data_IF_526351458407
#
_entry.id   IF_526351458407
#
_cell.length_a   1.000
_cell.length_b   1.000
_cell.length_c   1.000
_cell.angle_alpha   90.00
_cell.angle_beta   90.00
_cell.angle_gamma   90.00
#
_symmetry.space_group_name_H-M   'P 1'
#
loop_
_entity.id
_entity.type
_entity.pdbx_description
1 polymer ?
#
# COMPACT_ATOMS: atom_id res chain seq x y z
N UNK A 1 17.57 -13.85 -21.15
CA UNK A 1 17.43 -12.58 -20.04
C UNK A 1 15.33 -12.92 -19.41
N UNK A 2 15.79 -13.10 -18.46
CA UNK A 2 14.38 -13.26 -17.94
C UNK A 2 13.69 -12.00 -17.08
N UNK A 3 12.84 -11.83 -17.13
CA UNK A 3 11.94 -10.41 -16.16
C UNK A 3 11.13 -11.08 -14.91
N UNK A 4 11.23 -10.62 -14.32
CA UNK A 4 9.80 -11.52 -13.17
C UNK A 4 9.44 -10.53 -12.06
N UNK A 5 8.32 -10.43 -11.81
CA UNK A 5 7.56 -9.70 -11.19
C UNK A 5 7.05 -10.64 -9.95
N UNK A 6 7.21 -10.60 -9.07
CA UNK A 6 7.24 -11.36 -8.06
C UNK A 6 6.00 -10.18 -6.93
N UNK A 7 5.20 -10.84 -6.21
CA UNK A 7 4.37 -10.48 -5.36
C UNK A 7 4.73 -10.76 -4.09
N UNK A 8 4.18 -10.41 -3.05
CA UNK A 8 4.67 -10.64 -1.44
C UNK A 8 6.24 -10.12 -0.88
N UNK A 9 6.43 -9.40 -1.80
CA UNK A 9 8.10 -8.98 -1.05
C UNK A 9 8.00 -8.28 0.82
N UNK A 10 7.25 -7.69 0.99
CA UNK A 10 6.86 -7.55 2.32
C UNK A 10 6.53 -8.58 3.34
N UNK A 11 6.33 -9.51 2.71
CA UNK A 11 6.00 -10.75 3.10
C UNK A 11 7.23 -12.47 3.33
N UNK A 12 8.20 -12.07 3.66
CA UNK A 12 9.53 -12.56 3.46
C UNK A 12 9.18 -12.74 1.58
N UNK A 13 9.69 -12.39 0.47
CA UNK A 13 9.43 -12.31 -0.43
C UNK A 13 8.94 -14.13 -0.87
N UNK A 14 7.70 -14.35 -0.53
CA UNK A 14 6.97 -15.22 -0.46
C UNK A 14 6.47 -16.03 -2.00
N UNK A 15 6.30 -14.70 -2.67
CA UNK A 15 6.14 -15.22 -4.10
C UNK A 15 7.37 -15.30 -4.71
N UNK A 16 8.27 -14.96 -4.37
CA UNK A 16 9.57 -15.37 -5.40
C UNK A 16 10.73 -16.67 -4.74
N UNK A 17 9.77 -16.87 -3.28
CA UNK A 17 10.41 -18.28 -2.68
C UNK A 17 9.78 -19.26 -2.98
N UNK A 18 8.28 -19.22 -3.74
CA UNK A 18 7.31 -19.86 -4.45
C UNK A 18 7.74 -20.75 -5.97
N UNK A 19 8.01 -19.64 -6.38
CA UNK A 19 8.51 -19.42 -8.18
C UNK A 19 9.52 -19.73 -8.47
N UNK A 20 10.71 -19.84 -7.37
CA UNK A 20 12.13 -20.47 -7.15
C UNK A 20 11.52 -21.76 -6.80
N UNK A 21 10.68 -22.61 -5.95
CA UNK A 21 10.30 -23.59 -5.59
C UNK A 21 9.72 -24.74 -6.68
N UNK A 22 8.73 -23.56 -7.59
CA UNK A 22 8.73 -24.47 -9.07
C UNK A 22 9.16 -25.34 -9.42
N UNK A 23 10.47 -24.35 -9.88
CA UNK A 23 11.86 -24.73 -10.65
C UNK A 23 12.31 -26.16 -9.97
N UNK A 24 12.67 -27.41 -10.95
CA UNK A 24 13.27 -28.47 -10.92
C UNK A 24 14.84 -28.09 -10.57
N UNK A 25 15.57 -28.50 -9.68
CA UNK A 25 17.39 -28.49 -9.15
C UNK A 25 18.14 -27.74 -10.66
N UNK A 26 17.69 -28.65 -11.71
CA UNK A 26 18.37 -28.82 -12.96
C UNK A 26 18.05 -26.98 -13.65
N UNK A 27 17.37 -26.48 -13.35
CA UNK A 27 16.93 -25.69 -14.11
C UNK A 27 17.18 -24.20 -12.71
N UNK A 28 17.28 -24.49 -11.88
CA UNK A 28 18.25 -23.63 -10.87
C UNK A 28 19.57 -23.56 -10.92
N UNK A 29 20.36 -24.28 -11.31
CA UNK A 29 21.56 -24.14 -11.19
C UNK A 29 21.80 -23.74 -12.93
N UNK A 30 20.73 -23.93 -13.75
CA UNK A 30 20.85 -23.13 -15.15
C UNK A 30 21.19 -21.20 -14.66
N UNK A 31 20.33 -21.20 -13.83
CA UNK A 31 20.68 -19.58 -13.55
C UNK A 31 21.68 -19.20 -13.04
N UNK A 32 22.52 -18.12 -14.03
CA UNK A 32 24.01 -17.47 -13.78
C UNK A 32 23.84 -17.12 -12.30
N UNK A 33 22.82 -15.82 -12.46
CA UNK A 33 22.59 -14.98 -11.38
C UNK A 33 21.30 -14.13 -11.44
N UNK A 34 20.70 -13.67 -10.45
CA UNK A 34 19.61 -12.36 -10.69
C UNK A 34 20.02 -11.10 -9.94
N UNK A 35 19.36 -10.24 -10.52
CA UNK A 35 19.15 -8.66 -9.72
C UNK A 35 17.97 -8.90 -9.59
N UNK A 36 17.58 -8.38 -8.20
CA UNK A 36 16.60 -7.77 -7.59
C UNK A 36 17.02 -6.30 -7.30
N UNK A 37 15.71 -5.34 -7.75
CA UNK A 37 15.38 -4.10 -7.44
C UNK A 37 14.58 -3.76 -6.27
N UNK A 38 14.98 -3.40 -5.16
CA UNK A 38 14.27 -2.48 -4.35
C UNK A 38 14.80 -1.19 -3.93
N UNK A 39 13.71 -0.18 -3.38
CA UNK A 39 13.55 1.25 -3.07
C UNK A 39 14.55 1.73 -3.93
N UNK A 40 14.46 2.00 -5.25
CA UNK A 40 15.42 3.03 -6.37
C UNK A 40 14.88 3.73 -6.62
N UNK A 41 13.93 4.86 -5.48
CA UNK A 41 12.84 5.91 -6.03
C UNK A 41 13.58 7.59 -5.24
N UNK A 42 14.22 7.35 -4.57
CA UNK A 42 14.65 8.41 -3.50
C UNK A 42 15.88 8.75 -3.65
N UNK A 43 16.67 7.73 -4.50
CA UNK A 43 18.15 8.28 -4.34
C UNK A 43 18.44 9.20 -4.93
N UNK A 44 19.71 9.88 -4.28
CA UNK A 44 20.49 11.46 -4.34
C UNK A 44 21.79 10.77 -5.60
N UNK A 45 22.95 10.15 -4.81
CA UNK A 45 24.12 9.98 -5.49
C UNK A 45 24.54 8.45 -5.03
N UNK A 46 23.98 7.49 -4.06
CA UNK A 46 24.74 6.31 -3.55
C UNK A 46 23.54 5.49 -3.85
N UNK A 47 24.20 4.10 -4.44
CA UNK A 47 23.62 2.89 -4.10
C UNK A 47 23.83 2.10 -3.70
N UNK A 48 23.65 1.08 -3.06
CA UNK A 48 24.38 -0.14 -2.25
C UNK A 48 23.52 -1.58 -3.20
N UNK A 49 25.03 -2.52 -3.56
CA UNK A 49 24.64 -4.20 -3.77
C UNK A 49 24.82 -4.78 -2.72
N UNK A 50 23.52 -5.23 -2.33
CA UNK A 50 23.78 -6.06 -1.23
C UNK A 50 23.65 -7.64 -1.98
N UNK A 51 24.18 -8.23 -1.10
CA UNK A 51 25.06 -9.80 -1.71
C UNK A 51 25.16 -10.52 -0.27
N UNK A 52 25.02 -11.91 -0.39
CA UNK A 52 24.61 -12.61 0.37
C UNK A 52 26.20 -14.03 0.15
N UNK A 53 26.04 -13.70 -1.29
CA UNK A 53 27.23 -15.43 -1.97
C UNK A 53 28.92 -14.02 -1.42
N UNK A 54 29.91 -14.52 -1.13
CA UNK A 54 30.80 -14.14 -0.88
C UNK A 54 31.23 -13.04 -2.22
N UNK A 55 32.13 -11.81 -1.98
CA UNK A 55 32.41 -10.68 -3.34
C UNK A 55 33.29 -11.63 -4.27
N UNK A 56 34.28 -12.50 -3.72
CA UNK A 56 34.93 -13.32 -4.76
C UNK A 56 34.31 -14.07 -5.80
N UNK A 57 33.05 -14.26 -5.69
CA UNK A 57 32.47 -15.15 -6.98
C UNK A 57 32.54 -13.97 -8.19
N UNK A 58 32.71 -14.92 -9.62
CA UNK A 58 32.88 -14.31 -10.73
C UNK A 58 31.64 -13.75 -11.23
N UNK A 59 30.06 -14.41 -10.75
CA UNK A 59 29.07 -13.13 -10.84
C UNK A 59 28.83 -11.95 -10.25
N UNK A 60 29.32 -12.35 -8.89
CA UNK A 60 29.08 -10.91 -8.19
C UNK A 60 30.38 -9.87 -8.76
N UNK A 61 31.33 -9.96 -9.30
CA UNK A 61 32.60 -8.80 -9.30
C UNK A 61 31.99 -8.38 -10.90
N UNK A 62 31.19 -9.38 -11.98
CA UNK A 62 31.41 -9.20 -13.04
C UNK A 62 29.86 -7.72 -12.62
N UNK A 63 28.90 -8.37 -11.90
CA UNK A 63 28.44 -7.27 -11.53
C UNK A 63 28.58 -5.60 -10.83
N UNK A 64 29.13 -6.00 -10.26
CA UNK A 64 29.59 -4.75 -9.46
C UNK A 64 30.72 -3.96 -10.81
N UNK A 65 31.59 -4.61 -11.24
CA UNK A 65 31.95 -4.11 -12.28
C UNK A 65 31.25 -3.47 -13.57
N UNK A 66 30.15 -3.82 -13.94
CA UNK A 66 29.16 -3.54 -14.88
C UNK A 66 28.39 -2.22 -14.47
N UNK A 67 28.32 -2.34 -12.96
CA UNK A 67 26.91 -1.33 -12.24
C UNK A 67 28.34 -0.45 -12.32
N UNK A 68 29.47 -0.26 -11.70
CA UNK A 68 30.44 0.67 -10.76
C UNK A 68 30.91 1.76 -12.06
N UNK A 69 31.33 0.74 -13.54
CA UNK A 69 31.71 1.26 -14.24
C UNK A 69 30.82 2.61 -15.18
N UNK A 70 29.17 1.65 -15.30
CA UNK A 70 28.23 3.08 -15.75
C UNK A 70 27.96 4.05 -14.79
N UNK A 71 28.00 3.91 -13.17
CA UNK A 71 27.83 4.95 -12.43
C UNK A 71 28.75 5.67 -12.55
N UNK A 72 29.89 5.71 -12.62
CA UNK A 72 31.14 6.13 -12.77
C UNK A 72 30.74 7.42 -14.04
N UNK A 73 30.14 6.86 -15.17
CA UNK A 73 29.51 7.88 -16.37
C UNK A 73 28.87 8.57 -16.12
N UNK A 74 28.05 8.19 -15.23
CA UNK A 74 26.25 8.71 -14.75
C UNK A 74 27.00 9.89 -13.49
N UNK A 75 27.60 9.75 -12.63
CA UNK A 75 28.57 10.53 -11.60
C UNK A 75 27.66 9.82 -10.36
N UNK A 76 27.53 8.54 -10.13
CA UNK A 76 26.54 8.21 -9.22
C UNK A 76 28.10 7.08 -8.40
N UNK A 77 27.83 6.87 -7.18
CA UNK A 77 28.42 6.12 -6.23
C UNK A 77 27.71 4.74 -6.19
N UNK A 78 28.31 4.01 -6.59
CA UNK A 78 28.02 2.23 -6.39
C UNK A 78 28.50 1.54 -5.14
N UNK A 79 27.93 1.24 -3.75
CA UNK A 79 28.79 0.58 -3.11
C UNK A 79 28.22 -0.94 -3.20
N UNK A 80 29.37 -2.16 -2.57
CA UNK A 80 29.41 -3.45 -2.26
C UNK A 80 28.86 -3.36 -0.71
N UNK A 81 27.70 -4.11 -0.56
CA UNK A 81 27.47 -4.55 0.91
C UNK A 81 27.46 -6.19 1.16
N UNK A 82 28.21 -7.23 1.50
CA UNK A 82 28.20 -8.46 1.92
C UNK A 82 27.73 -8.81 3.24
N UNK A 83 26.86 -9.63 3.33
CA UNK A 83 25.73 -10.20 4.48
C UNK A 83 25.55 -11.49 4.48
N UNK A 84 26.28 -12.18 5.20
CA UNK A 84 26.28 -14.01 5.33
C UNK A 84 24.63 -13.85 5.41
N UNK A 85 24.14 -14.75 5.19
CA UNK A 85 22.60 -15.32 5.21
C UNK A 85 22.57 -15.91 6.71
N UNK A 86 21.69 -16.22 7.71
CA UNK A 86 21.37 -17.23 8.46
C UNK A 86 20.44 -17.86 7.79
N UNK A 87 20.48 -19.19 7.77
CA UNK A 87 19.35 -20.06 6.67
C UNK A 87 18.38 -20.40 7.86
N UNK A 88 18.67 -20.36 9.31
CA UNK A 88 17.91 -21.16 10.04
C UNK A 88 16.83 -19.89 10.44
N UNK A 89 17.08 -18.23 10.29
CA UNK A 89 15.93 -17.67 10.55
C UNK A 89 15.01 -17.89 9.63
N UNK A 90 13.71 -17.78 10.02
CA UNK A 90 12.34 -17.55 8.95
C UNK A 90 12.55 -16.18 8.38
N UNK A 91 12.85 -15.12 8.67
CA UNK A 91 12.92 -14.27 8.10
C UNK A 91 13.42 -13.72 7.34
N UNK A 92 13.43 -12.84 5.96
CA UNK A 92 14.28 -12.82 4.71
C UNK A 92 14.23 -10.94 4.50
N UNK A 93 15.37 -10.55 4.68
CA UNK A 93 15.33 -9.00 4.34
C UNK A 93 15.25 -8.60 3.08
N UNK A 94 15.96 -9.39 2.42
CA UNK A 94 16.06 -8.87 0.83
C UNK A 94 16.04 -9.69 0.02
N UNK A 95 15.62 -9.63 -1.03
CA UNK A 95 14.71 -10.79 -1.99
C UNK A 95 16.15 -11.81 -3.12
N UNK A 96 17.06 -11.40 -2.67
CA UNK A 96 18.06 -11.99 -3.09
C UNK A 96 19.00 -12.78 -2.32
N UNK A 97 18.76 -12.96 -0.77
CA UNK A 97 18.48 -14.55 0.12
C UNK A 97 17.43 -15.16 -0.41
N UNK A 98 16.63 -15.07 -0.81
CA UNK A 98 15.68 -16.09 -1.11
C UNK A 98 16.38 -17.04 -2.18
N UNK A 99 17.15 -16.43 -3.32
CA UNK A 99 17.44 -17.40 -4.43
C UNK A 99 18.97 -17.73 -3.61
N UNK A 100 19.93 -17.44 -2.50
CA UNK A 100 20.87 -17.59 -2.11
C UNK A 100 20.56 -18.58 -1.13
N UNK A 101 19.43 -19.07 -0.40
CA UNK A 101 18.61 -20.30 -0.01
C UNK A 101 19.04 -21.28 -0.78
N UNK A 102 18.40 -21.15 -2.22
CA UNK A 102 17.89 -22.36 -3.11
C UNK A 102 19.88 -22.31 -3.55
N UNK A 103 20.65 -21.94 -3.35
CA UNK A 103 22.47 -22.06 -4.13
C UNK A 103 22.52 -21.04 -4.79
N UNK A 104 21.07 -20.29 -5.70
CA UNK A 104 21.19 -19.22 -7.42
C UNK A 104 22.63 -18.14 -6.46
N UNK A 105 23.09 -17.41 -7.32
CA UNK A 105 24.16 -16.58 -7.07
C UNK A 105 22.48 -15.17 -7.03
N UNK A 106 23.12 -14.22 -6.37
CA UNK A 106 21.62 -12.93 -5.96
C UNK A 106 22.08 -11.64 -5.60
N UNK A 107 22.09 -10.76 -6.70
CA UNK A 107 22.14 -9.53 -5.51
C UNK A 107 21.09 -8.29 -5.82
N UNK A 108 21.07 -7.61 -4.56
CA UNK A 108 19.86 -6.40 -4.47
C UNK A 108 20.27 -5.07 -4.79
N UNK A 109 19.73 -4.39 -5.62
CA UNK A 109 20.22 -3.11 -5.77
C UNK A 109 19.17 -2.05 -4.89
N UNK A 110 19.63 -1.41 -4.00
CA UNK A 110 18.53 -0.66 -3.30
C UNK A 110 19.49 0.78 -2.63
N UNK A 111 18.46 2.07 -2.29
CA UNK A 111 19.13 3.43 -1.55
C UNK A 111 19.42 2.85 -0.25
N UNK A 112 19.13 1.91 0.18
CA UNK A 112 18.80 1.72 1.51
C UNK A 112 20.39 1.26 1.90
N UNK A 113 20.84 1.72 3.01
CA UNK A 113 22.12 0.91 3.33
C UNK A 113 22.19 -0.15 3.68
N UNK A 114 20.95 -0.09 5.06
CA UNK A 114 20.83 -1.27 5.80
C UNK A 114 19.39 -1.67 5.35
N UNK A 115 19.09 -3.17 5.62
CA UNK A 115 18.09 -4.09 5.69
C UNK A 115 16.69 -3.28 6.74
N UNK A 116 15.53 -3.04 5.79
CA UNK A 116 14.43 -2.81 6.44
C UNK A 116 13.77 -3.52 7.89
N UNK A 117 13.41 -3.25 8.49
CA UNK A 117 12.63 -3.88 9.25
C UNK A 117 11.49 -4.07 8.87
N UNK A 118 10.36 -5.44 9.62
CA UNK A 118 9.16 -5.81 8.99
C UNK A 118 8.02 -4.75 8.95
N UNK A 119 7.50 -4.35 7.57
CA UNK A 119 6.57 -3.87 7.39
C UNK A 119 7.23 -2.34 7.73
N UNK A 120 8.81 -2.14 8.05
CA UNK A 120 8.67 -0.38 8.71
C UNK A 120 8.84 0.54 7.37
N UNK A 121 9.15 -0.02 5.94
CA UNK A 121 8.74 0.85 5.07
C UNK A 121 7.52 0.39 4.16
N UNK A 122 6.88 -0.13 4.41
CA UNK A 122 5.84 -1.10 3.26
C UNK A 122 4.40 -0.92 3.58
N UNK A 123 3.76 -0.28 2.34
CA UNK A 123 1.90 -0.45 3.23
C UNK A 123 1.83 0.25 3.88
N UNK A 124 2.39 1.50 4.32
CA UNK A 124 2.23 2.71 4.96
C UNK A 124 0.96 3.42 4.55
N UNK A 125 0.17 3.31 5.31
CA UNK A 125 -0.88 4.25 4.86
C UNK A 125 -0.18 5.99 4.33
N UNK A 126 0.75 6.40 4.46
CA UNK A 126 1.41 7.70 4.42
C UNK A 126 2.36 7.20 2.95
N UNK A 127 2.56 6.13 2.53
CA UNK A 127 3.21 5.60 1.77
C UNK A 127 2.63 6.42 0.18
N UNK A 128 3.12 7.15 -0.32
CA UNK A 128 2.52 7.88 -1.54
C UNK A 128 3.44 8.84 -2.87
N UNK A 129 3.04 9.43 -3.78
CA UNK A 129 4.03 10.21 -4.87
C UNK A 129 4.50 10.60 -4.59
N UNK A 130 4.30 11.40 -3.04
CA UNK A 130 5.42 12.72 -3.01
C UNK A 130 7.01 12.02 -2.44
N UNK A 131 6.64 10.33 -1.42
CA UNK A 131 8.15 10.55 -1.50
C UNK A 131 9.27 9.80 -2.50
N UNK A 132 8.92 10.05 -4.00
CA UNK A 132 9.55 9.62 -4.94
C UNK A 132 9.68 10.07 -5.99
N UNK A 133 10.80 10.62 -6.49
CA UNK A 133 11.27 11.10 -7.16
C UNK A 133 11.58 11.08 -8.48
N UNK A 134 10.93 11.28 -9.36
CA UNK A 134 10.67 10.92 -11.07
C UNK A 134 12.14 10.73 -12.00
N UNK A 135 13.20 11.98 -11.19
CA UNK A 135 14.25 12.02 -11.95
C UNK A 135 15.50 11.12 -11.48
N UNK A 136 14.85 10.55 -10.44
CA UNK A 136 16.13 9.57 -9.92
C UNK A 136 15.61 8.40 -10.31
N UNK A 137 14.09 7.96 -10.17
CA UNK A 137 13.58 6.71 -11.24
C UNK A 137 13.94 6.62 -12.74
N UNK A 138 14.08 7.96 -13.72
CA UNK A 138 14.72 7.85 -14.68
C UNK A 138 16.08 7.47 -14.88
N UNK A 139 16.91 8.16 -13.51
CA UNK A 139 18.59 7.84 -13.57
C UNK A 139 18.83 6.65 -13.39
N UNK A 140 17.55 5.70 -12.66
CA UNK A 140 17.51 4.23 -12.28
C UNK A 140 17.80 3.27 -13.02
N UNK A 141 16.72 3.60 -14.00
CA UNK A 141 16.49 2.83 -15.54
C UNK A 141 17.26 2.81 -16.38
N UNK A 142 17.98 4.05 -16.55
CA UNK A 142 19.10 4.35 -17.37
C UNK A 142 20.27 3.42 -16.75
N UNK A 143 20.64 3.53 -15.24
CA UNK A 143 21.93 3.15 -14.79
C UNK A 143 21.43 1.32 -15.29
N UNK A 144 20.65 1.24 -14.78
CA UNK A 144 20.45 -0.86 -15.08
C UNK A 144 19.59 -0.94 -16.21
N UNK A 145 19.69 0.09 -17.38
CA UNK A 145 19.22 -0.43 -18.87
C UNK A 145 20.82 -0.35 -19.13
N UNK A 146 21.65 0.54 -19.17
CA UNK A 146 22.72 0.30 -19.97
C UNK A 146 23.92 -0.87 -19.05
N UNK A 147 24.19 -0.86 -17.71
CA UNK A 147 24.44 -1.77 -17.16
C UNK A 147 24.39 -3.27 -17.66
N UNK A 148 23.42 -3.49 -17.84
CA UNK A 148 22.76 -4.87 -18.95
C UNK A 148 22.78 -5.17 -20.12
N UNK A 149 22.86 -3.55 -20.80
CA UNK A 149 23.40 -3.75 -22.42
C UNK A 149 24.71 -3.72 -22.03
N UNK A 150 25.78 -3.43 -21.38
CA UNK A 150 26.75 -3.57 -21.74
C UNK A 150 27.59 -5.20 -21.02
N UNK A 151 26.36 -5.77 -20.13
CA UNK A 151 26.75 -6.97 -20.08
C UNK A 151 26.25 -7.72 -20.94
N UNK A 152 25.05 -7.77 -21.69
CA UNK A 152 24.98 -8.92 -22.68
C UNK A 152 25.61 -8.28 -24.00
N UNK A 153 26.17 -7.15 -24.50
CA UNK A 153 27.60 -6.87 -25.49
C UNK A 153 28.65 -7.37 -25.21
N UNK A 154 29.04 -7.41 -23.95
CA UNK A 154 30.19 -7.84 -23.65
C UNK A 154 31.13 -6.81 -23.55
N UNK A 155 30.70 -5.49 -23.48
CA UNK A 155 31.62 -4.45 -23.95
C UNK A 155 32.81 -3.87 -22.70
N UNK A 156 33.63 -4.15 -22.93
CA UNK A 156 34.70 -3.78 -21.94
C UNK A 156 35.16 -2.24 -21.82
N UNK A 157 34.78 -1.60 -23.07
CA UNK A 157 35.22 0.09 -23.22
C UNK A 157 34.48 0.78 -22.64
N UNK A 158 35.13 2.25 -22.24
CA UNK A 158 34.38 3.14 -21.42
C UNK A 158 33.99 3.87 -22.84
N UNK A 159 32.66 4.89 -22.33
CA UNK A 159 31.79 5.70 -23.19
C UNK A 159 30.97 5.04 -24.05
N UNK A 160 30.30 4.21 -24.07
CA UNK A 160 29.41 3.74 -25.02
C UNK A 160 28.08 3.91 -24.16
N UNK A 161 27.07 5.46 -24.32
CA UNK A 161 25.90 5.36 -24.02
C UNK A 161 25.01 4.71 -25.07
N UNK A 162 24.37 3.42 -25.15
CA UNK A 162 23.68 3.30 -25.85
C UNK A 162 22.04 3.62 -25.68
N UNK A 163 21.70 4.10 -24.66
CA UNK A 163 20.23 4.81 -24.39
C UNK A 163 20.89 6.38 -24.02
N UNK A 164 21.88 7.03 -25.08
CA UNK A 164 22.08 8.37 -24.79
C UNK A 164 20.89 9.73 -25.00
N UNK A 165 20.54 10.50 -24.16
CA UNK A 165 19.63 11.37 -24.14
C UNK A 165 18.28 11.65 -25.23
N UNK A 166 19.57 11.59 -26.08
CA UNK A 166 19.22 11.88 -27.61
C UNK A 166 19.16 11.16 -28.36
N UNK A 167 18.74 10.02 -28.70
CA UNK A 167 19.08 9.27 -28.98
C UNK A 167 16.96 8.51 -29.08
N UNK A 168 16.95 7.67 -30.03
CA UNK A 168 15.51 7.26 -29.91
C UNK A 168 15.42 6.00 -28.74
N UNK A 169 16.42 5.45 -28.25
CA UNK A 169 16.19 5.12 -26.94
C UNK A 169 16.75 5.03 -25.79
N UNK A 170 16.24 6.67 -25.86
CA UNK A 170 16.40 7.46 -24.73
C UNK A 170 15.10 6.98 -23.69
N UNK A 171 15.79 6.60 -22.37
CA UNK A 171 14.17 6.76 -21.32
C UNK A 171 13.35 7.97 -21.64
N UNK A 172 11.85 7.32 -21.73
CA UNK A 172 11.12 8.31 -21.84
C UNK A 172 10.48 8.41 -20.42
N UNK A 173 10.36 9.43 -20.00
CA UNK A 173 9.94 10.60 -18.90
C UNK A 173 8.62 10.08 -18.57
N UNK A 174 8.01 10.81 -19.68
CA UNK A 174 6.86 10.79 -19.84
C UNK A 174 5.60 8.97 -19.49
N UNK A 175 6.92 8.58 -19.97
CA UNK A 175 6.03 6.99 -19.83
C UNK A 175 6.14 6.09 -18.26
N UNK A 176 7.54 6.93 -17.60
CA UNK A 176 8.15 6.37 -16.42
C UNK A 176 6.97 7.57 -15.45
N UNK A 177 6.56 8.64 -15.72
CA UNK A 177 5.77 9.26 -15.04
C UNK A 177 4.01 8.53 -15.17
N UNK A 178 3.49 8.39 -16.73
CA UNK A 178 2.47 7.64 -16.41
C UNK A 178 2.15 6.29 -15.59
N UNK A 179 2.90 5.59 -15.61
CA UNK A 179 3.31 4.47 -14.36
C UNK A 179 3.33 4.75 -13.04
N UNK A 180 4.05 5.73 -12.96
CA UNK A 180 4.20 5.66 -11.35
C UNK A 180 2.86 6.89 -10.79
N UNK A 181 1.93 7.58 -11.74
CA UNK A 181 0.43 7.68 -11.27
C UNK A 181 -0.08 6.80 -11.05
N UNK A 182 -0.10 5.45 -12.09
CA UNK A 182 -1.00 4.51 -11.84
C UNK A 182 -0.35 3.72 -10.81
N UNK A 183 0.54 3.14 -10.37
CA UNK A 183 1.44 2.91 -9.25
C UNK A 183 0.73 3.25 -8.13
N UNK A 184 0.59 4.76 -7.81
CA UNK A 184 0.90 5.14 -6.61
C UNK A 184 -0.97 5.35 -6.38
N UNK A 185 -1.86 4.95 -7.49
CA UNK A 185 -3.28 4.70 -7.40
C UNK A 185 -3.74 3.93 -6.84
N UNK A 186 -3.09 2.66 -7.29
CA UNK A 186 -3.67 1.47 -7.07
C UNK A 186 -3.28 1.08 -5.98
N UNK A 187 -3.98 0.13 -5.06
CA UNK A 187 -3.47 -0.11 -3.72
C UNK A 187 -3.17 -1.62 -4.09
N UNK A 188 -1.67 -1.75 -3.42
CA UNK A 188 -0.97 -3.52 -3.97
C UNK A 188 -0.99 -4.26 -2.67
N UNK A 189 -1.66 -4.11 -1.32
CA UNK A 189 -1.38 -4.91 -0.78
C UNK A 189 -2.64 -5.92 -0.77
N UNK A 190 -2.46 -7.16 -0.20
CA UNK A 190 -2.92 -8.28 -0.71
C UNK A 190 -4.35 -9.00 -0.28
N UNK A 191 -5.23 -7.74 0.46
CA UNK A 191 -6.79 -7.56 0.81
C UNK A 191 -7.28 -7.20 -0.24
N UNK A 192 -6.47 -6.35 -1.01
CA UNK A 192 -7.02 -5.25 -1.98
C UNK A 192 -6.57 -5.59 -3.86
N UNK A 193 -5.65 -6.96 -3.81
CA UNK A 193 -5.34 -6.97 -5.40
C UNK A 193 -5.65 -8.70 -4.91
N UNK A 194 -7.19 -8.63 -6.09
CA UNK A 194 -7.72 -9.39 -6.17
C UNK A 194 -7.24 -10.23 -6.92
N UNK A 195 -7.30 -11.90 -7.35
CA UNK A 195 -6.36 -12.29 -8.34
C UNK A 195 -6.78 -11.87 -9.75
N UNK A 196 -8.05 -11.46 -10.55
CA UNK A 196 -8.03 -10.99 -11.70
C UNK A 196 -8.43 -9.70 -11.21
N UNK A 197 -7.44 -9.04 -10.99
CA UNK A 197 -7.61 -6.98 -10.80
C UNK A 197 -7.07 -6.57 -12.03
N UNK A 198 -7.83 -5.93 -12.55
CA UNK A 198 -7.54 -5.21 -13.55
C UNK A 198 -5.79 -4.69 -13.87
N UNK A 199 -5.05 -4.44 -12.78
CA UNK A 199 -3.88 -4.07 -12.68
C UNK A 199 -2.72 -5.35 -12.85
N UNK A 200 -3.06 -6.19 -12.48
CA UNK A 200 -2.67 -7.47 -12.80
C UNK A 200 -2.47 -7.18 -14.37
N UNK A 201 -3.31 -7.51 -15.19
CA UNK A 201 -3.98 -7.70 -16.18
C UNK A 201 -3.00 -6.52 -17.43
N UNK A 202 -3.17 -4.91 -16.68
CA UNK A 202 -2.60 -3.77 -17.64
C UNK A 202 -0.81 -4.09 -17.17
N UNK A 203 -0.37 -4.90 -15.94
CA UNK A 203 1.13 -5.30 -16.15
C UNK A 203 1.47 -6.30 -17.25
N UNK A 204 0.35 -7.49 -16.86
CA UNK A 204 0.31 -8.81 -17.78
C UNK A 204 0.82 -8.28 -19.45
N UNK A 205 0.07 -7.02 -19.70
CA UNK A 205 -0.34 -6.45 -21.11
C UNK A 205 0.97 -6.17 -21.70
N UNK A 206 1.58 -5.20 -20.62
CA UNK A 206 2.53 -4.24 -20.99
C UNK A 206 4.07 -5.28 -21.04
N UNK A 207 4.23 -6.20 -19.91
CA UNK A 207 5.22 -7.27 -20.33
C UNK A 207 4.79 -7.60 -22.00
N UNK A 208 4.12 -8.30 -21.95
CA UNK A 208 3.48 -8.85 -23.90
C UNK A 208 3.70 -8.14 -24.96
N UNK A 209 3.52 -6.79 -24.94
CA UNK A 209 3.91 -5.66 -25.46
C UNK A 209 5.37 -5.40 -25.64
N UNK A 210 6.76 -5.59 -24.51
CA UNK A 210 7.98 -5.39 -24.84
C UNK A 210 8.50 -7.11 -24.95
N UNK A 211 8.11 -8.11 -24.18
CA UNK A 211 8.73 -9.62 -24.32
C UNK A 211 7.70 -10.68 -25.45
N UNK A 212 8.77 -11.96 -26.01
CA UNK A 212 8.06 -12.73 -26.52
C UNK A 212 7.04 -13.43 -25.55
N UNK A 213 7.35 -14.34 -24.82
CA UNK A 213 6.66 -14.83 -23.83
C UNK A 213 6.19 -14.61 -22.13
N UNK A 214 4.87 -14.26 -21.73
CA UNK A 214 4.66 -13.93 -20.56
C UNK A 214 3.37 -14.97 -20.13
N UNK A 215 4.38 -15.48 -19.18
CA UNK A 215 3.57 -16.34 -18.52
C UNK A 215 2.88 -16.00 -16.59
N UNK A 216 2.19 -16.03 -16.06
CA UNK A 216 1.10 -15.56 -15.28
C UNK A 216 1.51 -16.49 -14.07
N UNK A 217 1.73 -16.95 -13.04
CA UNK A 217 1.72 -17.82 -12.21
C UNK A 217 0.94 -17.01 -10.86
N UNK A 218 -0.17 -18.07 -10.42
CA UNK A 218 -1.06 -17.87 -9.13
C UNK A 218 -1.00 -18.66 -8.11
N UNK A 219 -0.16 -18.15 -7.07
CA UNK A 219 0.06 -19.16 -5.74
C UNK A 219 -0.47 -17.89 -4.70
N UNK A 220 -0.96 -18.95 -4.20
CA UNK A 220 -1.78 -18.69 -2.25
C UNK A 220 -0.57 -18.67 -1.78
N UNK A 221 -0.59 -17.56 -1.08
CA UNK A 221 0.28 -16.78 0.27
C UNK A 221 0.05 -17.78 1.03
N UNK A 222 1.51 -18.78 1.24
CA UNK A 222 1.44 -19.65 2.18
C UNK A 222 2.51 -19.16 3.54
N UNK A 223 2.01 -19.36 4.41
CA UNK A 223 2.57 -18.77 5.74
C UNK A 223 2.20 -17.80 7.24
N UNK A 224 3.11 -17.41 7.41
CA UNK A 224 3.02 -16.24 8.73
C UNK A 224 1.50 -15.66 9.02
N UNK A 225 1.41 -14.92 8.01
CA UNK A 225 0.59 -13.67 7.87
C UNK A 225 -0.62 -14.22 7.54
N UNK A 226 -2.40 -13.90 8.35
CA UNK A 226 -3.31 -14.08 8.10
C UNK A 226 -4.35 -12.41 7.87
N UNK A 227 -4.71 -12.44 6.80
CA UNK A 227 -5.36 -11.36 6.34
C UNK A 227 -6.70 -10.82 7.00
N UNK A 228 -7.42 -10.08 7.15
CA UNK A 228 -8.17 -9.41 7.50
C UNK A 228 -9.37 -9.78 6.25
N UNK A 229 -10.32 -10.33 6.66
CA UNK A 229 -11.07 -10.89 4.86
C UNK A 229 -11.77 -9.99 4.53
N UNK A 230 -12.49 -8.41 5.31
CA UNK A 230 -13.45 -7.39 5.23
C UNK A 230 -12.39 -6.57 4.93
N UNK A 231 -12.27 -5.42 4.02
CA UNK A 231 -11.87 -4.71 3.30
C UNK A 231 -13.11 -3.16 2.88
N UNK A 232 -14.26 -3.14 3.72
CA UNK A 232 -15.27 -2.18 3.83
C UNK A 232 -16.08 -2.96 5.12
N UNK A 233 -16.27 -1.86 6.05
CA UNK A 233 -17.19 -1.84 7.08
C UNK A 233 -18.51 -0.99 6.98
N UNK A 234 -19.21 -0.75 7.51
CA UNK A 234 -20.62 -0.65 7.73
C UNK A 234 -20.48 0.72 9.09
N UNK A 235 -19.75 2.00 8.88
CA UNK A 235 -20.05 2.83 9.84
C UNK A 235 -21.63 3.58 10.10
N UNK A 236 -22.30 2.45 11.10
CA UNK A 236 -23.64 2.97 11.45
C UNK A 236 -22.86 4.04 12.81
N UNK A 237 -23.53 5.85 12.36
CA UNK A 237 -23.35 6.82 13.44
C UNK A 237 -25.05 7.36 13.39
N UNK A 238 -25.05 7.07 14.88
CA UNK A 238 -26.63 7.06 15.68
C UNK A 238 -26.39 8.36 16.41
N UNK A 239 -27.19 9.08 16.55
CA UNK A 239 -27.39 10.45 17.12
C UNK A 239 -27.98 10.42 18.24
N UNK A 240 -27.09 9.95 19.48
CA UNK A 240 -27.88 9.66 20.61
C UNK A 240 -28.97 11.05 21.19
N UNK A 241 -29.89 10.15 21.83
CA UNK A 241 -31.27 11.21 22.57
C UNK A 241 -30.99 13.10 22.40
N UNK A 242 -31.19 12.98 21.89
CA UNK A 242 -31.42 14.75 21.91
C UNK A 242 -32.56 15.38 22.81
N UNK A 243 -31.27 15.90 24.21
CA UNK A 243 -32.24 17.07 25.19
C UNK A 243 -33.58 17.71 24.59
N UNK A 244 -33.63 17.96 23.26
CA UNK A 244 -35.26 18.18 22.84
C UNK A 244 -36.41 16.84 23.12
N UNK A 245 -35.72 15.80 23.30
CA UNK A 245 -36.80 14.63 23.13
C UNK A 245 -37.87 14.60 24.74
N UNK A 246 -36.78 14.85 25.60
CA UNK A 246 -37.08 15.23 26.60
C UNK A 246 -37.79 15.93 26.90
N UNK A 247 -36.99 17.50 26.81
CA UNK A 247 -38.06 18.57 26.82
C UNK A 247 -39.11 18.64 26.32
N UNK A 248 -39.39 18.02 25.14
CA UNK A 248 -41.03 18.19 24.09
C UNK A 248 -41.86 17.01 25.27
N UNK A 249 -41.24 15.77 25.43
CA UNK A 249 -41.72 14.65 26.49
C UNK A 249 -42.68 15.52 27.67
N UNK A 250 -41.50 16.36 28.50
CA UNK A 250 -41.70 16.91 29.51
C UNK A 250 -43.12 18.16 29.11
N UNK A 251 -42.70 18.79 28.12
CA UNK A 251 -44.22 19.63 27.52
C UNK A 251 -45.78 19.19 27.03
N UNK A 252 -45.48 17.93 26.45
CA UNK A 252 -46.63 17.37 26.72
C UNK A 252 -47.37 16.66 27.72
N UNK A 253 -46.59 16.18 28.44
CA UNK A 253 -47.27 15.35 30.07
C UNK A 253 -47.64 16.47 30.92
N UNK A 254 -46.39 17.72 30.84
CA UNK A 254 -47.21 18.93 31.48
C UNK A 254 -48.43 19.57 31.04
N UNK A 255 -48.40 19.72 29.82
CA UNK A 255 -49.70 20.51 29.11
C UNK A 255 -50.87 19.52 29.21
N UNK A 256 -50.96 18.31 29.43
CA UNK A 256 -51.91 17.29 29.60
C UNK A 256 -52.38 17.38 30.79
N UNK A 257 -51.33 17.15 31.93
CA UNK A 257 -51.74 17.34 33.66
C UNK A 257 -52.55 18.78 33.75
N UNK A 258 -52.12 20.39 32.82
CA UNK A 258 -52.87 21.21 33.03
C UNK A 258 -54.45 21.30 32.59
N UNK A 259 -54.22 20.40 31.11
CA UNK A 259 -55.93 20.46 30.73
C UNK A 259 -56.42 19.76 31.63
N UNK A 260 -56.10 18.48 32.35
CA UNK A 260 -56.82 17.59 32.76
C UNK A 260 -57.43 18.18 34.38
N UNK A 261 -56.19 18.66 35.09
CA UNK A 261 -56.44 19.98 36.39
C UNK A 261 -57.67 20.88 36.06
N UNK A 262 -57.64 21.62 34.90
CA UNK A 262 -58.32 22.35 34.15
C UNK A 262 -60.12 22.04 34.29
N UNK A 263 -59.74 21.06 33.52
CA UNK A 263 -61.29 20.32 33.37
C UNK A 263 -61.57 19.86 34.97
N UNK A 264 -61.34 19.18 35.71
CA UNK A 264 -61.77 18.95 36.83
C UNK A 264 -62.33 20.19 37.67
N UNK A 265 -61.47 21.35 37.17
CA UNK A 265 -62.09 22.49 38.71
C UNK A 265 -63.23 22.76 37.96
N UNK A 266 -62.95 23.23 36.29
CA UNK A 266 -64.53 23.56 35.97
C UNK A 266 -65.39 22.48 36.20
N UNK A 267 -65.69 21.27 36.51
CA UNK A 267 -66.46 20.24 36.39
C UNK A 267 -66.70 20.58 37.89
N UNK A 268 -65.99 20.61 38.74
CA UNK A 268 -66.12 20.79 40.59
C UNK A 268 -66.48 22.55 40.90
N UNK A 269 -65.90 23.05 40.41
CA UNK A 269 -66.56 24.65 40.32
C UNK A 269 -67.24 25.39 39.71
N UNK A 270 -67.35 25.07 38.51
CA UNK A 270 -68.06 25.88 37.22
C UNK A 270 -69.22 25.47 37.48
N UNK A 271 -69.36 23.78 38.12
CA UNK A 271 -70.90 23.38 37.99
C UNK A 271 -71.92 24.18 39.75
N UNK A 272 -70.87 24.33 40.86
CA UNK A 272 -70.78 25.13 41.59
C UNK A 272 -71.44 26.83 41.40
N UNK A 273 -70.68 27.35 40.60
CA UNK A 273 -70.71 28.66 39.90
C UNK A 273 -72.33 28.92 39.07
N UNK A 274 -72.28 27.74 38.07
CA UNK A 274 -73.46 27.46 37.12
C UNK A 274 -74.49 27.68 38.35
N UNK A 275 -74.77 26.60 39.22
CA UNK A 275 -75.29 26.59 40.04
C UNK A 275 -75.96 28.25 40.78
N UNK A 276 -74.89 28.40 41.02
CA UNK A 276 -75.15 30.07 42.06
C UNK A 276 -75.46 30.90 40.79
N UNK A 277 -75.83 30.87 39.72
CA UNK A 277 -76.12 31.84 38.75
C UNK A 277 -77.49 31.55 38.61
N UNK A 278 -77.80 30.35 38.81
CA UNK A 278 -79.19 29.95 39.14
C UNK A 278 -80.01 30.21 40.15
N UNK A 279 -79.48 30.30 41.51
CA UNK A 279 -79.71 30.58 42.81
C UNK A 279 -80.33 31.88 42.63
N UNK A 280 -81.32 32.96 42.71
CA UNK A 280 -82.17 33.65 43.14
C UNK A 280 -81.39 34.42 44.35
N UNK A 281 -81.02 35.59 44.53
CA UNK A 281 -80.42 36.35 45.60
C UNK A 281 -81.45 36.12 46.22
N UNK A 282 -82.00 36.03 48.04
CA UNK A 282 -82.33 36.00 48.86
C UNK A 282 -83.41 37.29 48.92
N UNK A 283 -84.80 37.16 49.24
CA UNK A 283 -85.41 38.39 49.09
C UNK A 283 -85.20 39.36 50.66
N UNK A 284 -84.57 40.80 50.04
CA UNK A 284 -84.93 41.75 50.85
C UNK A 284 -85.87 41.90 52.09
N UNK A 285 -85.86 41.02 52.91
CA UNK A 285 -87.27 41.55 53.60
C UNK A 285 -86.87 43.25 54.26
N UNK A 286 -88.05 44.00 53.93
CA UNK A 286 -87.54 45.52 54.54
C UNK A 286 -88.73 45.15 56.18
N UNK A 287 -88.49 45.90 57.02
CA UNK A 287 -88.68 46.22 58.08
C UNK A 287 -90.08 46.40 58.51
N UNK A 288 -90.21 46.41 59.46
CA UNK A 288 -91.39 47.77 60.64
C UNK A 288 -90.80 47.38 61.76
N UNK A 289 -90.82 48.23 62.92
CA UNK A 289 -91.15 49.20 63.90
C UNK A 289 -90.07 48.27 64.69
#
# INVERSE_FOLDING_TARGET
MLFGLTSGGPYNYNGTRKWLQSFDQRLRESIDYAICLDSIGSWENELWIHVSKPPENAFIKQILEDFSSVAEELGVQVNLKHKKINISNSRVAWEHEQFSRLRVTAATLSELSTAPELLESTGGLLDGRQFVNEAAIVRSVKLIAESLAKHIYGHQGKNVQIFADNSNLAVNPSYVRSWLDVLSRTPRVAPFLSKDDPFITALKKELEDHTDEVNVQREILDGMFTFYDSTSAKLNIYQVASVTFDLLLLLVLGSYLIVLFSFLVITTRGLDDLISLFRRPPSRKVKTA
#
